data_IF_357437911245
#
_entry.id   IF_357437911245
#
_cell.length_a   1.000
_cell.length_b   1.000
_cell.length_c   1.000
_cell.angle_alpha   90.00
_cell.angle_beta   90.00
_cell.angle_gamma   90.00
#
_symmetry.space_group_name_H-M   'P 1'
#
loop_
_entity.id
_entity.type
_entity.pdbx_description
1 polymer ?
#
# COMPACT_ATOMS: atom_id res chain seq x y z
N UNK A 1 -3.95 -15.52 16.15
CA UNK A 1 -3.11 -14.60 15.45
C UNK A 1 -3.58 -14.65 14.30
N UNK A 2 -4.75 -14.50 13.24
CA UNK A 2 -5.08 -14.51 12.11
C UNK A 2 -5.35 -13.31 11.76
N UNK A 3 -4.38 -12.53 11.63
CA UNK A 3 -3.83 -11.19 10.99
C UNK A 3 -4.32 -11.27 9.50
N UNK A 4 -5.07 -11.21 8.98
CA UNK A 4 -4.93 -11.39 7.67
C UNK A 4 -4.80 -10.07 6.76
N UNK A 5 -3.90 -10.19 6.11
CA UNK A 5 -2.81 -8.93 5.40
C UNK A 5 -3.63 -8.54 4.16
N UNK A 6 -4.45 -7.62 4.02
CA UNK A 6 -5.47 -6.77 3.50
C UNK A 6 -5.04 -6.10 2.43
N UNK A 7 -3.77 -5.09 2.79
CA UNK A 7 -2.85 -4.47 2.20
C UNK A 7 -1.73 -4.33 2.56
N UNK A 8 -0.56 -4.44 1.54
CA UNK A 8 0.78 -4.64 1.38
C UNK A 8 1.28 -3.43 0.56
N UNK A 9 2.07 -2.43 0.86
CA UNK A 9 2.36 -1.50 -0.13
C UNK A 9 4.22 -1.37 0.28
N UNK A 10 4.88 -1.81 -0.35
CA UNK A 10 6.78 -1.29 -0.35
C UNK A 10 7.36 -1.25 -1.09
N UNK A 11 8.23 -0.54 -1.22
CA UNK A 11 9.62 0.21 -2.16
C UNK A 11 10.63 -1.18 -2.48
N UNK A 12 10.59 -1.55 -3.53
CA UNK A 12 11.71 -2.37 -4.39
C UNK A 12 12.66 -1.53 -5.41
N UNK A 13 13.85 -1.31 -5.31
CA UNK A 13 14.40 -1.31 -6.48
C UNK A 13 14.35 -0.15 -7.28
N UNK A 14 15.12 0.67 -7.87
CA UNK A 14 15.21 1.77 -9.06
C UNK A 14 13.74 2.83 -8.23
N UNK A 15 13.43 3.04 -7.39
CA UNK A 15 12.27 4.04 -7.14
C UNK A 15 11.15 3.43 -7.58
N UNK A 16 10.95 2.29 -7.44
CA UNK A 16 9.73 1.40 -7.80
C UNK A 16 9.00 1.24 -6.65
N UNK A 17 7.55 0.58 -6.47
CA UNK A 17 6.92 0.04 -5.63
C UNK A 17 6.19 -0.89 -6.21
N UNK A 18 5.30 -1.90 -4.85
CA UNK A 18 4.51 -3.19 -5.28
C UNK A 18 3.42 -2.67 -4.08
N UNK A 19 2.60 -3.00 -4.55
CA UNK A 19 0.53 -2.27 -4.17
C UNK A 19 -0.12 -3.42 -4.13
N UNK A 20 0.49 -4.98 -3.26
CA UNK A 20 -0.83 -6.01 -2.81
C UNK A 20 -1.92 -5.86 -2.09
N UNK A 21 -2.75 -5.79 -2.41
CA UNK A 21 -4.26 -5.73 -2.06
C UNK A 21 -5.58 -6.80 -2.20
N UNK A 22 -6.33 -7.01 -1.43
CA UNK A 22 -7.31 -7.54 -1.03
C UNK A 22 -8.52 -7.10 -0.80
N UNK A 23 -9.77 -7.84 -0.79
CA UNK A 23 -11.53 -7.20 -0.50
C UNK A 23 -10.95 -6.99 1.25
N UNK A 24 -11.34 -5.66 1.44
CA UNK A 24 -12.65 -5.05 0.58
C UNK A 24 -12.00 -3.84 0.21
N UNK A 25 -10.41 -4.10 -0.14
CA UNK A 25 -10.22 -2.59 -0.99
C UNK A 25 -10.44 -2.84 -2.53
N UNK A 26 -10.30 -1.81 -2.69
CA UNK A 26 -10.77 -1.92 -4.73
C UNK A 26 -9.50 -1.15 -4.86
N UNK A 27 -8.84 -1.08 -6.01
CA UNK A 27 -7.85 -0.91 -6.55
C UNK A 27 -7.39 0.82 -6.10
N UNK A 28 -8.51 1.56 -6.70
CA UNK A 28 -8.41 2.89 -6.28
C UNK A 28 -8.23 3.70 -5.00
N UNK A 29 -9.20 2.72 -3.67
CA UNK A 29 -8.98 2.75 -2.64
C UNK A 29 -7.62 2.58 -2.00
N UNK A 30 -7.23 1.31 -2.38
CA UNK A 30 -5.69 0.83 -2.09
C UNK A 30 -4.70 1.52 -2.40
N UNK A 31 -4.37 2.45 -3.52
CA UNK A 31 -3.78 3.26 -4.57
C UNK A 31 -3.50 4.33 -3.80
N UNK A 32 -4.89 4.90 -3.13
CA UNK A 32 -5.00 6.21 -2.46
C UNK A 32 -4.16 6.01 -0.91
N UNK A 33 -4.69 4.53 -0.31
CA UNK A 33 -3.98 4.99 1.09
C UNK A 33 -2.26 4.44 0.42
N UNK A 34 -1.87 4.04 -0.52
CA UNK A 34 -0.05 3.90 -0.65
C UNK A 34 0.14 5.49 -0.95
N UNK A 35 -0.55 6.15 -1.39
CA UNK A 35 0.00 7.52 -1.80
C UNK A 35 -0.14 8.19 -0.39
N UNK A 36 -1.00 8.32 0.46
CA UNK A 36 -0.96 9.49 1.69
C UNK A 36 0.22 7.93 2.50
N UNK A 37 0.66 6.81 2.40
CA UNK A 37 1.78 6.48 2.92
C UNK A 37 3.15 7.10 3.01
N UNK A 38 3.37 7.16 1.81
CA UNK A 38 4.77 8.08 0.90
C UNK A 38 4.75 10.03 1.40
N UNK A 39 3.30 10.63 1.45
CA UNK A 39 3.46 12.01 1.97
C UNK A 39 3.70 12.02 3.16
N UNK A 40 2.87 11.46 4.34
CA UNK A 40 3.37 11.36 5.93
C UNK A 40 4.92 10.69 5.73
N UNK A 41 5.83 10.04 5.35
CA UNK A 41 6.89 9.73 5.37
C UNK A 41 7.74 10.79 5.00
N UNK A 42 7.08 12.05 4.31
CA UNK A 42 8.23 13.09 3.20
C UNK A 42 8.09 14.33 4.10
N UNK A 43 7.43 14.45 5.71
CA UNK A 43 7.23 15.51 7.13
C UNK A 43 8.58 15.34 7.43
#
# INVERSE_FOLDING_TARGET
MDGKQVLQFGRIEGGAYTLDFKRPFSASQAFAVALASITQRLK
#
